data_IF_581286076555
#
_entry.id   IF_581286076555
#
_cell.length_a   1.000
_cell.length_b   1.000
_cell.length_c   1.000
_cell.angle_alpha   90.00
_cell.angle_beta   90.00
_cell.angle_gamma   90.00
#
_symmetry.space_group_name_H-M   'P 1'
#
loop_
_entity.id
_entity.type
_entity.pdbx_description
1 polymer ?
#
# COMPACT_ATOMS: atom_id res chain seq x y z
N UNK A 1 -25.29 16.75 -15.09
CA UNK A 1 -24.74 15.53 -13.53
C UNK A 1 -22.86 15.31 -13.90
N UNK A 2 -21.91 15.83 -13.24
CA UNK A 2 -20.51 15.60 -13.55
C UNK A 2 -20.42 14.44 -13.55
N UNK A 3 -19.95 13.62 -14.28
CA UNK A 3 -19.38 12.31 -14.14
C UNK A 3 -18.42 11.78 -13.66
N UNK A 4 -18.61 11.70 -12.45
CA UNK A 4 -17.09 11.34 -11.40
C UNK A 4 -15.89 10.50 -12.39
N UNK A 5 -15.10 10.97 -12.97
CA UNK A 5 -13.98 9.69 -13.29
C UNK A 5 -13.74 9.35 -12.08
N UNK A 6 -13.98 8.09 -12.13
CA UNK A 6 -13.25 7.30 -11.73
C UNK A 6 -11.70 6.76 -11.61
N UNK A 7 -10.73 7.93 -10.97
CA UNK A 7 -9.64 7.65 -11.06
C UNK A 7 -8.77 6.42 -10.93
N UNK A 8 -8.31 5.02 -11.67
CA UNK A 8 -8.19 4.08 -11.78
C UNK A 8 -7.41 3.57 -10.89
N UNK A 9 -7.37 4.01 -9.82
CA UNK A 9 -6.29 4.23 -8.78
C UNK A 9 -7.54 4.22 -6.96
N UNK A 10 -6.89 2.75 -6.29
CA UNK A 10 -7.65 2.53 -5.66
C UNK A 10 -6.65 3.06 -4.11
N UNK A 11 -7.26 3.08 -3.13
CA UNK A 11 -6.23 3.54 -1.89
C UNK A 11 -6.01 2.07 -1.30
N UNK A 12 -4.86 1.49 -1.03
CA UNK A 12 -4.39 0.22 -0.65
C UNK A 12 -3.40 0.33 0.29
N UNK A 13 -3.34 -0.63 1.45
CA UNK A 13 -3.05 -0.56 2.99
C UNK A 13 -1.44 -1.46 2.51
N UNK A 14 -0.23 -0.89 2.45
CA UNK A 14 0.90 -1.78 2.71
C UNK A 14 1.35 -1.91 3.82
N UNK A 15 1.66 -3.45 4.25
CA UNK A 15 1.80 -4.02 5.41
C UNK A 15 3.20 -4.61 5.41
N UNK A 16 4.21 -4.14 6.51
CA UNK A 16 5.07 -5.46 6.90
C UNK A 16 5.13 -6.44 8.03
N UNK A 17 4.77 -7.13 7.89
CA UNK A 17 4.77 -8.84 8.30
C UNK A 17 5.21 -8.90 9.74
N UNK A 18 6.93 -8.63 10.10
CA UNK A 18 7.28 -8.77 10.90
C UNK A 18 7.17 -7.37 11.95
N UNK A 19 7.02 -6.64 11.49
CA UNK A 19 6.63 -5.32 12.53
C UNK A 19 5.50 -5.21 12.65
N UNK A 20 4.52 -5.16 11.91
CA UNK A 20 2.93 -4.83 11.98
C UNK A 20 2.50 -3.48 11.54
N UNK A 21 4.17 -2.90 11.16
CA UNK A 21 3.73 -1.47 10.64
C UNK A 21 2.78 -1.38 9.33
N UNK A 22 2.50 -0.17 8.68
CA UNK A 22 1.68 -0.27 7.43
C UNK A 22 1.71 1.01 7.06
N UNK A 23 1.04 1.34 6.01
CA UNK A 23 1.13 2.52 4.91
C UNK A 23 0.07 2.37 3.85
N UNK A 24 -0.69 3.50 3.70
CA UNK A 24 -2.27 3.84 3.00
C UNK A 24 -1.00 4.33 1.67
N UNK A 25 -1.85 3.80 0.65
CA UNK A 25 -0.89 4.17 -1.04
C UNK A 25 -1.94 4.64 -2.04
N UNK A 26 -2.05 5.13 -2.91
CA UNK A 26 -2.82 5.01 -3.77
C UNK A 26 -2.26 3.72 -5.24
N UNK A 27 -2.63 2.93 -5.35
CA UNK A 27 -2.69 1.53 -6.72
C UNK A 27 -3.34 1.69 -7.53
N UNK A 28 -3.06 1.05 -8.72
CA UNK A 28 -3.97 0.78 -9.78
C UNK A 28 -5.02 -0.24 -8.94
N UNK A 29 -6.13 -0.99 -9.22
CA UNK A 29 -7.13 -1.78 -8.90
C UNK A 29 -6.21 -3.36 -8.52
N UNK A 30 -5.63 -3.59 -10.21
CA UNK A 30 -4.90 -5.19 -10.45
C UNK A 30 -3.37 -5.37 -9.91
N UNK A 31 -2.82 -3.97 -9.87
CA UNK A 31 -1.42 -3.96 -9.58
C UNK A 31 -1.39 -4.50 -7.21
N UNK A 32 -0.49 -5.85 -8.07
CA UNK A 32 -0.24 -6.08 -6.42
C UNK A 32 1.42 -5.67 -6.03
N UNK A 33 0.75 -4.17 -5.03
CA UNK A 33 2.01 -3.80 -4.83
C UNK A 33 3.22 -3.99 -3.87
N UNK A 34 4.48 -3.85 -4.14
CA UNK A 34 5.33 -4.00 -3.03
C UNK A 34 6.41 -2.94 -3.33
N UNK A 35 6.91 -2.01 -1.87
CA UNK A 35 7.73 -1.05 -1.79
C UNK A 35 8.21 -1.44 -0.94
N UNK A 36 9.95 -1.01 -1.27
CA UNK A 36 10.74 -0.61 0.12
C UNK A 36 10.62 0.75 0.39
N UNK A 37 10.00 0.56 1.58
CA UNK A 37 9.64 1.72 2.73
C UNK A 37 10.69 1.61 3.79
N UNK A 38 11.04 2.82 4.67
CA UNK A 38 12.01 3.21 5.77
C UNK A 38 10.49 2.34 6.93
N UNK A 39 11.13 1.31 7.72
CA UNK A 39 10.47 0.94 8.86
C UNK A 39 11.27 1.61 10.07
N UNK A 40 10.15 2.50 10.72
CA UNK A 40 10.49 2.63 11.82
C UNK A 40 11.30 2.22 13.54
N UNK A 41 10.40 0.89 13.29
CA UNK A 41 10.77 -0.06 14.29
C UNK A 41 12.01 -0.39 14.11
N UNK A 42 12.36 -0.50 12.87
CA UNK A 42 13.75 -1.49 12.53
C UNK A 42 14.68 -0.68 11.52
N UNK A 43 14.31 0.55 11.99
CA UNK A 43 15.12 1.70 11.36
C UNK A 43 16.16 1.38 10.04
N UNK A 44 15.58 0.57 9.46
CA UNK A 44 16.05 0.86 7.35
C UNK A 44 15.02 0.01 6.76
N UNK A 45 15.29 0.41 5.72
CA UNK A 45 13.98 -0.15 4.52
C UNK A 45 13.87 -1.53 4.14
N UNK A 46 12.61 -1.69 4.73
CA UNK A 46 12.38 -3.11 4.34
C UNK A 46 11.07 -3.00 3.04
N UNK A 47 10.65 -4.59 3.09
CA UNK A 47 9.70 -4.99 2.07
C UNK A 47 8.04 -4.93 2.40
N UNK A 48 7.50 -3.53 2.20
CA UNK A 48 6.17 -3.52 2.62
C UNK A 48 5.07 -4.49 1.36
N UNK A 49 3.77 -4.93 1.81
CA UNK A 49 3.56 -5.18 0.74
C UNK A 49 2.21 -5.21 0.91
N UNK A 50 1.51 -5.48 -0.19
CA UNK A 50 -0.03 -4.99 0.03
C UNK A 50 -0.90 -5.80 0.65
N UNK A 51 -2.09 -5.69 1.69
CA UNK A 51 -2.77 -5.78 2.68
C UNK A 51 -3.86 -6.56 1.74
N UNK A 52 -4.11 -7.71 1.23
CA UNK A 52 -5.27 -8.14 0.80
C UNK A 52 -6.46 -7.74 1.62
N UNK A 53 -7.30 -6.96 0.93
CA UNK A 53 -8.77 -7.17 1.10
C UNK A 53 -9.73 -8.29 1.51
N UNK A 54 -9.48 -8.59 2.84
CA UNK A 54 -10.49 -9.95 3.15
C UNK A 54 -11.68 -10.29 2.71
#
# INVERSE_FOLDING_TARGET
MAGKKKTGRSIVLLVHKPTGESYATTAKPDAKLKLMKYSRKLRKHVLFVQKKAS
#
